data_IF_964416785146
#
_entry.id   IF_964416785146
#
_cell.length_a   1.000
_cell.length_b   1.000
_cell.length_c   1.000
_cell.angle_alpha   90.00
_cell.angle_beta   90.00
_cell.angle_gamma   90.00
#
_symmetry.space_group_name_H-M   'P 1'
#
loop_
_entity.id
_entity.type
_entity.pdbx_description
1 polymer ?
#
# COMPACT_ATOMS: atom_id res chain seq x y z
N UNK A 1 38.32 1.82 28.99
CA UNK A 1 38.34 0.54 28.26
C UNK A 1 36.16 0.59 27.95
N UNK A 2 35.80 0.55 26.60
CA UNK A 2 34.99 0.90 26.35
C UNK A 2 34.05 -0.42 24.70
N UNK A 3 34.00 -1.48 25.90
CA UNK A 3 33.62 -2.98 24.91
C UNK A 3 32.66 -2.58 24.10
N UNK A 4 32.75 -2.30 22.62
CA UNK A 4 31.78 -2.43 21.67
C UNK A 4 30.93 -3.87 21.66
N UNK A 5 29.69 -3.49 22.15
CA UNK A 5 28.67 -4.51 22.35
C UNK A 5 27.09 -4.44 21.18
N UNK A 6 28.13 -4.41 19.98
CA UNK A 6 27.03 -4.61 18.55
C UNK A 6 27.12 -6.22 18.46
N UNK A 7 26.24 -6.78 19.04
CA UNK A 7 26.33 -8.10 18.26
C UNK A 7 25.45 -7.94 16.99
N UNK A 8 26.12 -8.86 15.70
CA UNK A 8 26.02 -9.04 14.47
C UNK A 8 24.26 -9.58 14.72
N UNK A 9 23.28 -9.82 13.71
CA UNK A 9 22.35 -10.67 13.60
C UNK A 9 23.08 -11.33 12.09
N UNK A 10 23.46 -12.86 11.88
CA UNK A 10 23.90 -13.64 11.03
C UNK A 10 22.62 -13.53 10.32
N UNK A 11 22.54 -13.09 8.50
CA UNK A 11 21.58 -13.18 8.21
C UNK A 11 20.80 -14.88 7.28
N UNK A 12 21.49 -15.57 8.40
CA UNK A 12 21.38 -17.50 7.80
C UNK A 12 19.74 -17.49 9.17
N UNK A 13 20.21 -16.68 9.98
CA UNK A 13 18.33 -16.54 10.93
C UNK A 13 17.56 -16.00 10.46
N UNK A 14 17.11 -15.26 9.64
CA UNK A 14 16.06 -14.72 8.95
C UNK A 14 15.60 -15.56 7.55
N UNK A 15 16.67 -16.42 7.20
CA UNK A 15 16.45 -17.32 5.56
C UNK A 15 15.21 -18.75 6.09
N UNK A 16 15.12 -19.36 7.40
CA UNK A 16 14.48 -20.31 7.65
C UNK A 16 13.18 -20.10 8.00
N UNK A 17 12.35 -18.56 8.18
CA UNK A 17 11.01 -18.99 8.44
C UNK A 17 10.35 -18.65 7.31
N UNK A 18 11.53 -18.03 5.93
CA UNK A 18 10.86 -17.12 4.67
C UNK A 18 10.55 -18.29 3.95
N UNK A 19 10.97 -19.46 4.08
CA UNK A 19 10.75 -20.70 2.86
C UNK A 19 9.73 -21.35 2.97
N UNK A 20 8.93 -21.33 3.72
CA UNK A 20 7.29 -21.93 4.00
C UNK A 20 6.29 -21.35 3.71
N UNK A 21 6.36 -19.90 3.70
CA UNK A 21 4.80 -18.88 3.55
C UNK A 21 5.36 -18.42 2.02
N UNK A 22 5.66 -18.12 0.95
CA UNK A 22 5.60 -17.81 -0.04
C UNK A 22 5.53 -18.52 -1.52
N UNK A 23 5.00 -18.87 -1.69
CA UNK A 23 4.66 -19.04 -3.74
C UNK A 23 4.42 -17.78 -4.02
N UNK A 24 5.02 -17.00 -4.86
CA UNK A 24 5.53 -16.57 -5.84
C UNK A 24 3.89 -15.40 -6.33
N UNK A 25 4.84 -13.92 -5.82
CA UNK A 25 4.08 -13.02 -6.95
C UNK A 25 4.57 -13.03 -8.07
N UNK A 26 3.95 -13.84 -8.87
CA UNK A 26 3.68 -13.81 -10.49
C UNK A 26 4.56 -14.55 -11.41
N UNK A 27 4.22 -15.96 -12.10
CA UNK A 27 4.28 -16.04 -13.42
C UNK A 27 3.35 -15.07 -14.20
N UNK A 28 4.10 -14.30 -14.71
CA UNK A 28 2.92 -13.60 -16.01
C UNK A 28 3.63 -13.35 -16.98
N UNK A 29 3.83 -14.44 -17.86
CA UNK A 29 4.46 -14.32 -19.03
C UNK A 29 3.47 -14.96 -19.87
N UNK A 30 2.05 -14.41 -20.36
CA UNK A 30 1.36 -14.89 -21.20
C UNK A 30 1.70 -14.30 -22.30
N UNK A 31 2.69 -15.21 -23.32
CA UNK A 31 2.77 -15.21 -24.70
C UNK A 31 3.93 -15.69 -25.18
N UNK A 32 4.46 -16.92 -25.06
CA UNK A 32 5.32 -17.81 -26.03
C UNK A 32 5.68 -19.15 -25.41
N UNK A 33 5.03 -20.08 -26.01
CA UNK A 33 5.13 -21.52 -25.02
C UNK A 33 6.55 -22.04 -25.34
N UNK A 34 6.60 -22.94 -24.29
CA UNK A 34 7.80 -23.43 -23.99
C UNK A 34 7.49 -24.54 -22.77
N UNK A 35 7.52 -25.89 -23.32
CA UNK A 35 6.58 -26.74 -22.63
C UNK A 35 8.63 -27.29 -21.92
N UNK A 36 8.26 -27.22 -20.77
CA UNK A 36 9.86 -27.81 -19.89
C UNK A 36 8.71 -29.01 -19.26
N UNK A 37 9.44 -30.34 -19.46
CA UNK A 37 9.52 -31.56 -18.85
C UNK A 37 10.16 -31.77 -17.41
N UNK A 38 9.08 -31.98 -16.67
CA UNK A 38 10.54 -32.18 -15.30
C UNK A 38 10.33 -33.86 -15.19
N UNK A 39 11.71 -33.92 -15.20
CA UNK A 39 11.98 -35.49 -14.80
C UNK A 39 12.38 -35.47 -13.45
N UNK A 40 11.86 -36.25 -12.28
CA UNK A 40 12.57 -36.65 -11.61
C UNK A 40 13.77 -37.29 -11.10
N UNK A 41 14.83 -37.42 -11.13
CA UNK A 41 15.48 -38.19 -11.14
C UNK A 41 16.91 -38.27 -9.43
N UNK A 42 16.61 -39.02 -9.09
CA UNK A 42 17.42 -38.89 -7.43
C UNK A 42 18.67 -40.07 -7.52
N UNK A 43 19.54 -38.80 -7.96
CA UNK A 43 21.14 -39.62 -7.99
C UNK A 43 21.63 -38.16 -7.53
N UNK A 44 22.77 -39.46 -6.06
CA UNK A 44 24.04 -39.37 -5.29
C UNK A 44 24.91 -38.81 -6.53
N UNK A 45 25.65 -37.24 -5.97
CA UNK A 45 26.79 -36.97 -6.93
C UNK A 45 27.29 -36.19 -5.76
N UNK A 46 29.47 -36.60 -6.21
CA UNK A 46 30.25 -36.36 -5.06
C UNK A 46 30.59 -34.75 -5.06
N UNK A 47 31.22 -34.67 -4.02
CA UNK A 47 32.15 -33.53 -3.97
C UNK A 47 32.52 -32.29 -4.44
N UNK A 48 31.45 -31.31 -4.88
CA UNK A 48 31.73 -30.25 -5.61
C UNK A 48 32.81 -29.23 -4.77
N UNK A 49 33.73 -28.89 -5.59
CA UNK A 49 34.80 -28.28 -4.83
C UNK A 49 33.91 -27.09 -5.07
N UNK A 50 33.76 -25.82 -3.84
CA UNK A 50 33.31 -25.38 -3.97
C UNK A 50 34.06 -23.34 -4.29
N UNK A 51 34.29 -23.31 -5.33
CA UNK A 51 35.09 -22.17 -6.04
C UNK A 51 34.07 -21.26 -4.83
N UNK A 52 35.31 -20.47 -4.07
CA UNK A 52 35.02 -19.07 -3.80
C UNK A 52 34.59 -18.32 -4.44
N UNK A 53 33.60 -18.00 -5.14
CA UNK A 53 32.98 -16.89 -5.62
C UNK A 53 33.07 -15.84 -5.07
N UNK A 54 33.66 -14.57 -5.06
CA UNK A 54 34.17 -13.66 -4.34
C UNK A 54 32.78 -12.77 -4.86
N UNK A 55 31.41 -12.81 -4.09
CA UNK A 55 30.22 -12.12 -4.72
C UNK A 55 30.53 -10.49 -4.97
N UNK A 56 30.71 -10.23 -5.95
CA UNK A 56 30.64 -8.70 -6.44
C UNK A 56 29.59 -8.33 -5.47
N UNK A 57 30.27 -6.89 -4.69
CA UNK A 57 29.06 -6.47 -4.15
C UNK A 57 28.40 -5.55 -4.92
N UNK A 58 26.89 -5.38 -4.68
CA UNK A 58 25.85 -4.60 -5.46
C UNK A 58 25.99 -3.27 -5.45
N UNK A 59 25.38 -3.10 -6.59
CA UNK A 59 25.59 -1.77 -7.37
C UNK A 59 25.64 -0.24 -6.72
N UNK A 60 26.25 0.59 -6.18
CA UNK A 60 26.46 1.87 -5.17
C UNK A 60 24.77 2.76 -6.44
N UNK A 61 23.85 2.98 -5.77
CA UNK A 61 22.55 4.33 -6.15
C UNK A 61 23.31 5.76 -5.39
N UNK A 62 22.34 6.08 -6.11
CA UNK A 62 23.18 7.75 -5.56
C UNK A 62 21.97 7.86 -4.19
N UNK A 63 21.16 7.06 -3.86
CA UNK A 63 20.34 6.78 -2.45
C UNK A 63 21.24 6.35 -1.57
N UNK A 64 22.29 5.21 -1.84
CA UNK A 64 22.97 4.55 -1.05
C UNK A 64 24.15 5.57 -0.72
N UNK A 65 24.19 6.88 -1.17
CA UNK A 65 25.54 7.65 -0.92
C UNK A 65 25.40 8.43 0.04
N UNK A 66 23.69 8.60 -0.55
CA UNK A 66 23.22 9.71 0.66
C UNK A 66 23.19 9.20 2.11
N UNK A 67 22.34 7.63 2.03
CA UNK A 67 22.18 7.61 3.74
C UNK A 67 23.21 6.61 4.07
N UNK A 68 24.62 6.56 3.09
CA UNK A 68 26.01 6.28 3.94
C UNK A 68 26.34 7.60 4.61
N UNK A 69 26.47 8.88 3.72
CA UNK A 69 26.38 10.13 4.51
C UNK A 69 25.50 10.79 5.58
N UNK A 70 24.45 10.39 5.78
CA UNK A 70 23.28 10.42 6.86
C UNK A 70 23.64 9.41 8.08
N UNK A 71 24.05 7.90 7.60
CA UNK A 71 24.29 6.79 8.60
C UNK A 71 25.63 7.31 9.42
N UNK A 72 26.61 7.82 8.50
CA UNK A 72 28.15 8.00 9.28
C UNK A 72 27.93 9.42 10.43
N UNK A 73 27.00 10.57 9.44
CA UNK A 73 27.00 11.43 11.21
C UNK A 73 25.86 11.30 12.11
N UNK A 74 24.84 10.58 11.85
CA UNK A 74 24.22 10.77 12.62
C UNK A 74 24.30 8.93 13.88
N UNK A 75 24.62 8.10 13.12
CA UNK A 75 24.60 6.55 13.51
C UNK A 75 23.40 5.67 12.81
N UNK A 76 23.32 4.69 12.76
CA UNK A 76 22.11 3.69 12.19
C UNK A 76 21.25 4.32 11.99
N UNK A 77 20.34 3.86 11.10
CA UNK A 77 18.88 4.46 10.77
C UNK A 77 17.88 3.49 11.38
N UNK A 78 16.73 4.00 11.72
CA UNK A 78 15.36 3.54 11.55
C UNK A 78 14.88 2.38 10.48
N UNK A 79 14.74 1.35 10.54
CA UNK A 79 13.91 0.37 9.19
C UNK A 79 12.55 1.69 8.54
N UNK A 80 12.21 2.49 9.47
CA UNK A 80 10.93 3.23 8.72
C UNK A 80 11.84 4.28 7.97
N UNK A 81 12.69 5.15 8.51
CA UNK A 81 13.08 6.33 8.33
C UNK A 81 14.37 5.90 7.20
N UNK A 82 14.82 4.15 6.75
CA UNK A 82 15.41 3.82 5.00
C UNK A 82 14.03 3.81 4.65
N UNK A 83 12.85 3.02 5.11
CA UNK A 83 11.86 2.65 4.25
C UNK A 83 11.19 3.66 3.56
N UNK A 84 11.21 4.67 4.29
CA UNK A 84 10.97 6.52 3.82
C UNK A 84 11.82 7.11 2.81
N UNK A 85 12.92 6.89 3.03
CA UNK A 85 13.88 7.20 2.12
C UNK A 85 14.23 7.08 0.34
N UNK A 86 14.00 5.42 0.70
CA UNK A 86 13.65 4.22 -0.27
C UNK A 86 12.64 4.19 -1.04
N UNK A 87 11.36 4.97 -0.57
CA UNK A 87 10.08 4.92 -1.14
C UNK A 87 9.92 6.27 -1.92
N UNK A 88 10.13 7.44 -0.95
CA UNK A 88 9.72 8.53 -1.23
C UNK A 88 10.58 9.81 -1.24
N UNK A 89 12.20 9.37 -1.18
CA UNK A 89 13.41 10.49 -1.28
C UNK A 89 12.99 11.29 -2.74
N UNK A 90 12.66 12.40 -2.33
CA UNK A 90 12.32 13.55 -3.93
C UNK A 90 13.50 12.95 -4.75
N UNK A 91 14.65 12.99 -4.58
CA UNK A 91 15.64 12.98 -5.76
C UNK A 91 16.13 11.50 -6.03
N UNK A 92 15.69 10.58 -5.51
CA UNK A 92 15.93 9.18 -5.95
C UNK A 92 15.07 7.99 -5.24
N UNK A 93 13.97 8.20 -4.42
CA UNK A 93 12.92 7.33 -4.45
C UNK A 93 12.24 6.88 -5.31
N UNK A 94 11.71 5.28 -5.38
CA UNK A 94 11.89 4.52 -5.86
C UNK A 94 9.94 4.78 -6.38
N UNK A 95 8.88 5.99 -6.31
CA UNK A 95 7.69 5.87 -6.64
C UNK A 95 8.03 7.59 -7.42
N UNK A 96 9.20 8.22 -7.09
CA UNK A 96 9.02 9.68 -7.35
C UNK A 96 9.14 9.82 -8.78
N UNK A 97 9.72 9.16 -9.57
CA UNK A 97 10.36 9.55 -11.05
C UNK A 97 10.03 8.35 -12.20
N UNK A 98 9.10 7.53 -11.82
CA UNK A 98 9.06 6.27 -13.10
C UNK A 98 8.32 5.27 -12.84
N UNK A 99 7.54 4.97 -13.69
CA UNK A 99 5.98 4.51 -13.85
C UNK A 99 6.64 2.52 -13.29
N UNK A 100 6.25 2.47 -11.96
CA UNK A 100 6.79 1.30 -11.05
C UNK A 100 5.44 0.23 -11.19
N UNK A 101 4.25 0.68 -11.69
CA UNK A 101 3.09 -0.71 -11.49
C UNK A 101 2.62 -1.12 -12.79
N UNK A 102 1.90 -2.49 -12.64
CA UNK A 102 1.47 -3.01 -14.16
C UNK A 102 2.61 -3.49 -14.42
N UNK A 103 1.70 -4.53 -15.73
CA UNK A 103 3.04 -5.26 -16.16
C UNK A 103 4.07 -5.19 -16.53
N UNK A 104 4.91 -3.77 -16.95
CA UNK A 104 5.94 -3.27 -17.88
C UNK A 104 6.66 -3.20 -16.32
N UNK A 105 5.62 -2.85 -15.00
CA UNK A 105 6.44 -2.27 -13.68
C UNK A 105 6.96 -3.81 -12.39
N UNK A 106 7.14 -3.41 -11.43
CA UNK A 106 7.74 -4.58 -10.64
C UNK A 106 6.77 -5.13 -9.70
N UNK A 107 5.13 -4.37 -9.81
CA UNK A 107 4.78 -4.64 -8.93
C UNK A 107 2.76 -4.40 -10.14
N UNK A 108 2.06 -5.61 -9.69
CA UNK A 108 0.58 -5.67 -10.66
C UNK A 108 -0.44 -5.33 -9.20
N UNK A 109 -1.14 -4.63 -9.40
CA UNK A 109 -2.20 -4.16 -7.90
C UNK A 109 -3.77 -4.61 -8.77
N UNK A 110 -4.43 -4.89 -7.99
CA UNK A 110 -5.91 -5.63 -8.08
C UNK A 110 -6.66 -4.89 -9.17
N UNK A 111 -6.51 -3.71 -9.25
CA UNK A 111 -7.36 -3.04 -10.49
C UNK A 111 -6.81 -2.81 -11.83
N UNK A 112 -5.52 -3.18 -11.94
CA UNK A 112 -4.35 -3.52 -12.79
C UNK A 112 -5.11 -5.08 -13.63
N UNK A 113 -5.66 -5.56 -13.08
CA UNK A 113 -5.50 -7.35 -13.35
C UNK A 113 -7.25 -7.10 -14.06
N UNK A 114 -8.08 -6.43 -13.25
CA UNK A 114 -8.97 -6.36 -13.76
C UNK A 114 -10.47 -5.02 -13.40
N UNK A 115 -11.09 -4.67 -14.62
CA UNK A 115 -11.62 -3.78 -14.48
C UNK A 115 -12.74 -3.49 -13.29
N UNK A 116 -13.41 -4.85 -12.74
CA UNK A 116 -14.07 -5.74 -12.57
C UNK A 116 -14.05 -5.12 -10.88
N UNK A 117 -12.55 -5.22 -10.73
CA UNK A 117 -12.40 -5.07 -9.19
C UNK A 117 -13.42 -3.61 -8.84
N UNK A 118 -12.73 -1.87 -9.60
CA UNK A 118 -13.04 -1.18 -9.59
C UNK A 118 -14.45 -0.70 -9.76
N UNK A 119 -15.14 -1.35 -10.93
CA UNK A 119 -17.14 -1.73 -10.54
C UNK A 119 -17.27 -2.05 -9.11
N UNK A 120 -16.76 -2.88 -8.95
CA UNK A 120 -17.50 -3.36 -7.30
C UNK A 120 -16.97 -2.79 -6.24
N UNK A 121 -15.73 -1.87 -6.15
CA UNK A 121 -15.97 -1.34 -5.26
C UNK A 121 -16.61 0.03 -5.22
N UNK A 122 -16.51 0.91 -6.47
CA UNK A 122 -17.92 1.72 -6.57
C UNK A 122 -19.36 1.07 -6.20
N UNK A 123 -19.36 0.11 -6.57
CA UNK A 123 -21.20 -0.36 -6.67
C UNK A 123 -21.18 -0.34 -4.96
N UNK A 124 -20.48 -0.65 -4.33
CA UNK A 124 -20.26 -0.90 -2.85
C UNK A 124 -19.85 0.49 -2.01
N UNK A 125 -19.74 1.43 -2.58
CA UNK A 125 -19.78 2.80 -1.95
C UNK A 125 -20.98 3.16 -2.33
N UNK A 126 -21.44 3.09 -3.37
CA UNK A 126 -22.83 3.83 -3.95
C UNK A 126 -23.96 2.97 -2.86
N UNK A 127 -23.87 1.82 -2.46
CA UNK A 127 -24.79 0.33 -1.98
C UNK A 127 -24.59 1.50 -0.10
N UNK A 128 -23.58 1.75 0.27
CA UNK A 128 -23.50 2.68 1.61
C UNK A 128 -23.84 3.86 1.76
N UNK A 129 -23.55 4.46 0.82
CA UNK A 129 -24.03 6.10 0.32
C UNK A 129 -25.45 5.91 0.07
N UNK A 130 -26.55 5.02 -0.09
CA UNK A 130 -27.69 4.95 -0.28
C UNK A 130 -28.24 4.73 0.83
N UNK A 131 -27.40 3.61 1.54
CA UNK A 131 -28.29 3.51 3.04
C UNK A 131 -28.75 4.37 3.89
N UNK A 132 -27.82 5.74 4.08
CA UNK A 132 -27.58 7.24 4.64
C UNK A 132 -28.67 8.22 3.73
N UNK A 133 -29.01 7.53 2.99
CA UNK A 133 -30.04 9.03 2.21
C UNK A 133 -29.70 9.81 1.41
N UNK A 134 -28.19 9.48 0.92
CA UNK A 134 -27.44 9.67 -0.29
C UNK A 134 -27.20 11.40 0.00
N UNK A 135 -26.43 11.47 0.97
CA UNK A 135 -25.53 12.80 1.65
C UNK A 135 -25.03 13.33 0.64
N UNK A 136 -25.09 15.14 0.11
CA UNK A 136 -24.15 15.78 -0.70
C UNK A 136 -23.75 16.80 0.23
N UNK A 137 -22.33 17.03 -0.48
CA UNK A 137 -21.78 16.65 -1.71
C UNK A 137 -21.10 14.93 -1.11
N UNK A 138 -20.80 14.42 -2.42
CA UNK A 138 -20.11 13.17 -2.24
C UNK A 138 -18.66 13.11 -2.47
N UNK A 139 -17.44 12.88 -1.49
CA UNK A 139 -16.66 12.87 -1.69
C UNK A 139 -15.99 11.44 -2.01
N UNK A 140 -15.26 11.01 -2.88
CA UNK A 140 -14.55 9.90 -3.33
C UNK A 140 -12.82 10.18 -3.02
N UNK A 141 -12.18 9.69 -2.11
CA UNK A 141 -11.14 9.97 -1.52
C UNK A 141 -10.67 8.80 -1.59
N UNK A 142 -9.07 8.85 -2.34
CA UNK A 142 -8.48 7.49 -2.79
C UNK A 142 -7.10 7.97 -2.55
N UNK A 143 -6.62 7.40 -1.57
CA UNK A 143 -4.82 7.76 -0.81
C UNK A 143 -3.72 6.40 -1.81
N UNK A 144 -2.69 7.20 -2.26
CA UNK A 144 -1.87 6.13 -3.26
C UNK A 144 -2.71 5.92 -3.73
N UNK A 145 -3.44 6.66 -5.56
CA UNK A 145 -3.96 5.96 -6.44
C UNK A 145 -3.45 5.40 -7.37
N UNK A 146 -2.19 5.43 -7.37
CA UNK A 146 -0.91 4.90 -7.89
C UNK A 146 -1.30 5.36 -9.80
N UNK A 147 -1.64 4.67 -10.66
CA UNK A 147 -2.03 4.85 -11.83
C UNK A 147 -2.71 5.33 -12.31
N UNK A 148 -3.98 5.64 -11.18
CA UNK A 148 -5.40 5.86 -11.05
C UNK A 148 -6.10 4.88 -11.56
N UNK A 149 -6.06 3.73 -12.08
CA UNK A 149 -6.79 2.76 -12.74
C UNK A 149 -8.42 2.63 -11.58
N UNK A 150 -8.32 2.78 -10.70
CA UNK A 150 -9.09 2.57 -9.66
C UNK A 150 -9.73 3.47 -9.65
N UNK A 151 -9.55 4.67 -9.55
CA UNK A 151 -10.04 5.73 -10.09
C UNK A 151 -11.10 6.00 -10.87
N UNK A 152 -10.71 6.09 -11.52
CA UNK A 152 -10.81 5.43 -13.54
C UNK A 152 -12.32 4.66 -13.45
N UNK A 153 -12.16 3.29 -13.11
CA UNK A 153 -12.95 2.58 -13.44
C UNK A 153 -14.21 2.55 -12.00
N UNK A 154 -14.00 3.53 -10.99
CA UNK A 154 -15.06 3.72 -10.02
C UNK A 154 -15.63 4.94 -10.69
N UNK A 155 -15.29 6.19 -11.17
CA UNK A 155 -16.02 6.93 -11.79
C UNK A 155 -16.95 6.49 -12.91
N UNK A 156 -16.62 5.62 -13.76
CA UNK A 156 -17.09 4.56 -14.97
C UNK A 156 -18.53 4.74 -14.14
N UNK A 157 -18.81 3.59 -13.32
CA UNK A 157 -19.65 3.26 -12.73
C UNK A 157 -20.60 4.90 -11.88
N UNK A 158 -19.72 5.41 -11.33
CA UNK A 158 -20.86 6.56 -10.74
C UNK A 158 -20.81 7.57 -11.96
N UNK A 159 -20.54 7.74 -12.63
CA UNK A 159 -21.32 8.36 -13.84
C UNK A 159 -22.39 8.11 -14.42
N UNK A 160 -22.98 6.85 -14.21
CA UNK A 160 -24.31 6.05 -15.01
C UNK A 160 -25.37 6.23 -14.23
N UNK A 161 -25.14 6.92 -12.83
CA UNK A 161 -26.36 7.39 -12.07
C UNK A 161 -26.58 8.57 -11.98
N UNK A 162 -27.52 9.47 -12.21
CA UNK A 162 -27.72 10.52 -11.85
C UNK A 162 -27.43 11.20 -11.14
N UNK A 163 -27.94 10.34 -9.75
CA UNK A 163 -27.81 10.45 -8.56
C UNK A 163 -26.64 10.86 -7.73
N UNK A 164 -25.22 10.31 -8.72
CA UNK A 164 -24.36 10.55 -7.80
C UNK A 164 -23.00 11.14 -9.02
N UNK A 165 -23.46 11.23 -10.40
CA UNK A 165 -22.64 12.00 -11.05
C UNK A 165 -23.04 13.47 -10.68
N UNK A 166 -23.78 14.27 -10.12
CA UNK A 166 -24.20 15.55 -10.23
C UNK A 166 -23.44 16.38 -8.81
N UNK A 167 -23.24 15.33 -7.87
CA UNK A 167 -22.83 15.72 -6.59
C UNK A 167 -21.18 15.31 -5.90
N UNK A 168 -20.82 13.86 -6.56
CA UNK A 168 -19.10 13.12 -6.51
C UNK A 168 -18.29 14.26 -6.68
N UNK A 169 -17.42 14.07 -6.14
CA UNK A 169 -16.38 14.57 -6.45
C UNK A 169 -14.46 13.79 -6.29
N UNK A 170 -13.97 13.65 -6.86
CA UNK A 170 -12.49 12.91 -6.62
C UNK A 170 -11.66 13.68 -6.35
N UNK A 171 -11.03 13.01 -5.15
CA UNK A 171 -9.53 13.74 -4.30
C UNK A 171 -8.50 12.79 -4.14
N UNK A 172 -7.39 12.43 -4.72
CA UNK A 172 -6.69 11.86 -4.92
C UNK A 172 -5.13 12.53 -3.52
N UNK A 173 -4.99 11.70 -2.81
CA UNK A 173 -3.78 12.15 -2.38
C UNK A 173 -2.41 11.48 -2.48
N UNK A 174 -1.90 12.05 -3.10
CA UNK A 174 -0.41 11.78 -3.75
C UNK A 174 0.66 12.55 -3.50
N UNK A 175 2.07 11.94 -3.61
CA UNK A 175 3.02 12.92 -2.96
C UNK A 175 3.85 12.80 -4.30
N UNK A 176 3.72 11.51 -5.02
CA UNK A 176 4.83 11.57 -6.14
C UNK A 176 3.92 12.25 -7.53
N UNK A 177 4.91 13.44 -7.87
CA UNK A 177 4.75 14.14 -9.12
C UNK A 177 4.50 13.29 -10.26
N UNK A 178 5.62 12.41 -10.22
CA UNK A 178 5.56 11.46 -11.73
C UNK A 178 3.86 10.70 -11.62
N UNK A 179 3.67 9.93 -10.65
CA UNK A 179 2.30 9.30 -10.58
C UNK A 179 1.34 10.39 -10.86
N UNK A 180 1.29 11.29 -10.18
CA UNK A 180 0.37 12.40 -10.66
C UNK A 180 -0.20 12.64 -11.59
N UNK A 181 0.95 12.69 -12.56
CA UNK A 181 1.20 13.24 -14.28
C UNK A 181 0.42 11.57 -14.68
N UNK A 182 0.35 10.75 -14.87
CA UNK A 182 -0.06 9.53 -14.46
C UNK A 182 -1.74 9.48 -14.82
N UNK A 183 -1.74 9.91 -13.43
CA UNK A 183 -3.60 9.65 -12.77
C UNK A 183 -4.01 10.74 -13.69
N UNK A 184 -3.52 12.05 -14.09
CA UNK A 184 -3.75 13.21 -14.61
C UNK A 184 -3.84 12.47 -16.04
N UNK A 185 -3.15 12.27 -16.96
CA UNK A 185 -3.55 11.72 -18.22
C UNK A 185 -4.60 10.93 -18.22
N UNK A 186 -5.06 9.54 -17.63
CA UNK A 186 -5.32 8.77 -17.44
C UNK A 186 -6.76 9.43 -17.32
N UNK A 187 -7.17 9.77 -16.29
CA UNK A 187 -8.36 10.53 -15.79
C UNK A 187 -8.91 11.41 -16.49
N UNK A 188 -8.22 12.24 -16.64
CA UNK A 188 -8.63 13.81 -17.97
C UNK A 188 -8.23 13.43 -19.35
N UNK A 189 -7.50 12.73 -20.02
CA UNK A 189 -6.70 12.69 -21.27
C UNK A 189 -5.79 14.07 -21.55
N UNK A 190 -5.64 15.09 -20.81
CA UNK A 190 -4.52 15.97 -20.71
C UNK A 190 -3.71 16.06 -19.61
N UNK A 191 -2.76 16.62 -20.27
CA UNK A 191 -1.48 16.53 -18.42
C UNK A 191 -1.73 18.15 -18.80
N UNK A 192 -1.98 18.89 -17.26
CA UNK A 192 -1.45 19.97 -17.11
C UNK A 192 -0.30 20.52 -17.54
N UNK A 193 -0.08 21.78 -18.29
CA UNK A 193 1.50 22.24 -18.20
C UNK A 193 1.88 23.03 -16.66
N UNK A 194 2.21 21.96 -15.88
CA UNK A 194 2.87 22.75 -14.30
C UNK A 194 3.89 23.95 -14.95
N UNK A 195 3.34 24.91 -14.41
CA UNK A 195 4.23 26.21 -14.05
C UNK A 195 4.95 25.45 -13.01
N UNK A 196 6.66 25.72 -12.87
CA UNK A 196 7.58 25.50 -12.14
C UNK A 196 6.85 25.36 -10.66
N UNK A 197 7.10 24.33 -10.27
CA UNK A 197 6.69 23.98 -8.50
C UNK A 197 7.54 24.87 -7.26
N UNK A 198 8.64 25.80 -8.18
CA UNK A 198 9.09 26.37 -7.28
C UNK A 198 8.83 27.95 -6.91
N UNK A 199 7.93 28.19 -7.58
CA UNK A 199 6.80 29.50 -7.25
C UNK A 199 5.64 29.07 -6.60
N UNK A 200 5.41 27.68 -6.08
CA UNK A 200 4.56 27.41 -5.44
C UNK A 200 5.13 27.36 -3.57
N UNK A 201 6.08 27.51 -3.85
CA UNK A 201 7.21 27.51 -2.30
C UNK A 201 7.27 28.75 -1.77
N UNK A 202 7.15 30.11 -2.94
CA UNK A 202 7.83 31.04 -1.91
C UNK A 202 6.30 31.66 -2.26
N UNK A 203 5.32 31.24 -2.49
CA UNK A 203 3.63 32.01 -2.76
C UNK A 203 3.55 31.82 -1.32
N UNK A 204 3.51 30.80 -0.55
CA UNK A 204 3.09 30.26 1.41
C UNK A 204 4.23 31.33 2.33
N UNK A 205 5.15 31.81 1.82
CA UNK A 205 6.05 33.13 2.08
C UNK A 205 5.05 34.27 2.40
N UNK A 206 4.31 34.88 1.25
CA UNK A 206 4.68 36.39 1.19
C UNK A 206 2.92 36.37 1.24
N UNK A 207 2.26 35.63 1.74
CA UNK A 207 0.96 36.12 1.58
C UNK A 207 0.25 36.05 3.44
N UNK A 208 1.04 37.01 4.01
CA UNK A 208 0.13 36.76 5.59
C UNK A 208 -0.51 38.74 5.63
N UNK A 209 -1.25 39.26 4.41
CA UNK A 209 -1.60 40.08 4.26
C UNK A 209 -2.91 40.16 3.71
N UNK A 210 -4.13 40.08 4.76
CA UNK A 210 -5.10 40.79 4.47
C UNK A 210 -5.61 40.23 2.81
N UNK A 211 -6.43 38.92 2.88
CA UNK A 211 -8.15 38.94 2.20
C UNK A 211 -9.15 37.94 2.80
N UNK A 212 -10.22 38.16 3.18
CA UNK A 212 -11.14 37.18 3.19
C UNK A 212 -11.31 35.95 3.43
N UNK A 213 -11.95 35.12 4.46
CA UNK A 213 -12.00 34.02 4.76
C UNK A 213 -13.20 32.76 3.44
N UNK A 214 -12.72 33.18 2.15
CA UNK A 214 -13.00 31.78 1.36
C UNK A 214 -12.31 31.00 1.59
N UNK A 215 -12.61 30.14 1.70
CA UNK A 215 -12.02 28.72 1.73
C UNK A 215 -10.70 28.91 0.45
N UNK A 216 -9.41 28.51 1.13
CA UNK A 216 -8.59 28.07 0.78
C UNK A 216 -8.26 26.30 0.78
N UNK A 217 -8.88 26.60 -0.53
CA UNK A 217 -8.55 25.27 -1.33
C UNK A 217 -6.99 24.73 -1.44
N UNK A 218 -6.55 23.58 -0.57
CA UNK A 218 -5.17 23.63 -0.49
C UNK A 218 -4.65 22.30 -1.25
N UNK A 219 -5.49 22.14 -2.88
CA UNK A 219 -5.01 20.75 -3.60
C UNK A 219 -3.59 21.91 -4.23
N UNK A 220 -2.92 21.28 -5.03
CA UNK A 220 -1.73 21.59 -6.12
C UNK A 220 -1.93 21.19 -7.10
N UNK A 221 -3.06 20.52 -7.28
CA UNK A 221 -3.66 20.16 -8.73
C UNK A 221 -5.13 19.97 -8.67
N UNK A 222 -5.83 20.56 -9.94
CA UNK A 222 -7.31 20.44 -10.07
C UNK A 222 -7.42 20.21 -11.34
N UNK A 223 -8.97 19.32 -11.94
CA UNK A 223 -9.21 19.25 -13.30
C UNK A 223 -10.31 18.74 -13.54
N UNK A 224 -10.80 18.27 -14.71
CA UNK A 224 -12.52 17.90 -14.93
C UNK A 224 -11.86 16.87 -15.40
N UNK A 225 -12.19 15.34 -14.89
CA UNK A 225 -12.23 14.05 -15.28
C UNK A 225 -13.40 14.15 -16.95
N UNK A 226 -12.15 12.47 -17.59
CA UNK A 226 -13.16 12.31 -18.80
C UNK A 226 -14.47 11.85 -18.63
N UNK A 227 -14.45 11.55 -17.66
CA UNK A 227 -16.37 11.43 -17.05
C UNK A 227 -17.39 12.85 -16.93
N UNK A 228 -17.19 13.99 -16.85
CA UNK A 228 -17.17 15.46 -16.30
C UNK A 228 -17.28 15.27 -14.87
N UNK A 229 -16.51 14.86 -13.93
CA UNK A 229 -16.22 14.50 -12.42
C UNK A 229 -14.97 15.74 -12.17
N UNK A 230 -14.86 16.49 -11.39
CA UNK A 230 -14.15 17.30 -10.87
C UNK A 230 -13.35 16.47 -10.09
N UNK A 231 -11.56 17.05 -10.09
CA UNK A 231 -10.61 15.99 -9.81
C UNK A 231 -9.58 17.01 -9.01
N UNK A 232 -8.79 16.50 -7.58
CA UNK A 232 -8.22 17.60 -6.87
C UNK A 232 -7.43 16.62 -6.75
N UNK A 233 -5.79 17.17 -6.16
CA UNK A 233 -4.62 16.42 -5.68
C UNK A 233 -4.40 17.37 -4.83
N UNK A 234 -3.81 16.44 -3.69
CA UNK A 234 -3.30 16.67 -2.40
C UNK A 234 -2.07 16.33 -1.92
N UNK A 235 -0.92 16.98 -0.96
CA UNK A 235 -0.14 16.20 -0.74
C UNK A 235 -0.11 15.11 0.48
N UNK A 236 -1.77 15.49 1.34
CA UNK A 236 -1.70 15.06 2.79
C UNK A 236 -3.56 14.72 2.87
N UNK A 237 -3.57 13.90 4.13
CA UNK A 237 -5.44 13.74 3.78
C UNK A 237 -6.07 14.97 4.18
N UNK A 238 -5.13 15.89 5.34
CA UNK A 238 -5.28 17.00 6.07
C UNK A 238 -5.60 17.98 4.90
N UNK A 239 -5.16 18.33 3.93
CA UNK A 239 -6.02 19.04 3.26
C UNK A 239 -7.22 18.95 2.42
N UNK A 240 -7.65 17.14 2.17
CA UNK A 240 -8.61 17.15 1.26
C UNK A 240 -9.67 17.85 2.14
N UNK A 241 -11.15 18.34 1.56
CA UNK A 241 -11.98 19.25 1.71
C UNK A 241 -12.94 18.36 2.96
N UNK A 242 -13.06 18.77 3.80
CA UNK A 242 -14.47 18.29 4.57
C UNK A 242 -15.89 17.97 4.34
N UNK A 243 -16.47 16.51 4.29
CA UNK A 243 -17.60 16.24 3.73
C UNK A 243 -17.55 14.95 4.25
N UNK A 244 -19.11 14.12 3.95
CA UNK A 244 -19.03 13.45 3.66
C UNK A 244 -18.71 12.62 2.80
N UNK A 245 -17.56 11.19 3.38
CA UNK A 245 -16.47 11.05 2.45
C UNK A 245 -16.42 9.48 2.12
N UNK A 246 -16.44 8.63 1.19
CA UNK A 246 -16.09 7.62 0.75
C UNK A 246 -14.34 7.26 0.95
N UNK A 247 -13.85 6.89 1.51
CA UNK A 247 -12.40 6.96 1.42
C UNK A 247 -11.92 5.33 1.22
N UNK A 248 -11.11 5.13 0.27
CA UNK A 248 -10.07 3.95 -0.02
C UNK A 248 -8.82 4.25 0.09
N UNK A 249 -8.07 3.39 0.94
CA UNK A 249 -6.38 3.22 0.58
C UNK A 249 -6.18 1.23 0.53
N UNK A 250 -6.00 1.12 -1.10
CA UNK A 250 -5.82 0.19 -1.84
C UNK A 250 -3.89 -0.30 -2.16
N UNK A 251 -3.28 -0.89 -1.41
CA UNK A 251 -2.22 -1.47 -1.64
C UNK A 251 -1.64 -0.05 -1.67
N UNK A 252 -1.68 0.62 -0.35
CA UNK A 252 -1.48 1.68 0.40
C UNK A 252 -0.69 1.19 1.75
N UNK A 253 -1.20 1.29 2.87
CA UNK A 253 -0.47 1.01 4.44
C UNK A 253 0.66 0.15 4.28
N UNK A 254 0.67 -1.07 3.16
CA UNK A 254 2.39 -1.43 3.46
C UNK A 254 2.86 -0.98 2.79
N UNK A 255 3.14 0.21 2.19
CA UNK A 255 4.09 0.97 1.79
C UNK A 255 4.66 2.41 2.98
N UNK A 256 3.85 2.42 3.94
CA UNK A 256 3.87 2.81 4.55
C UNK A 256 4.98 2.84 5.83
N UNK A 257 6.10 3.64 6.48
CA UNK A 257 7.04 3.33 7.06
C UNK A 257 6.93 2.47 8.21
N UNK A 258 7.84 1.53 8.31
CA UNK A 258 7.67 0.54 9.76
C UNK A 258 8.44 0.38 10.36
N UNK A 259 8.38 0.22 11.91
CA UNK A 259 9.70 0.18 13.15
C UNK A 259 9.47 -1.13 13.45
N UNK A 260 10.42 -1.82 13.15
CA UNK A 260 10.85 -2.96 13.26
C UNK A 260 11.47 -3.52 15.32
N UNK A 261 10.91 -4.12 15.73
CA UNK A 261 11.40 -4.64 16.95
C UNK A 261 11.37 -6.05 17.12
N UNK A 262 12.30 -6.25 17.87
CA UNK A 262 12.98 -8.06 18.15
C UNK A 262 12.76 -7.84 19.45
N UNK A 263 12.23 -9.18 20.44
CA UNK A 263 12.12 -9.85 21.56
C UNK A 263 13.90 -10.61 21.82
N UNK A 264 14.56 -10.06 23.11
CA UNK A 264 15.72 -10.33 23.41
C UNK A 264 15.86 -10.93 24.87
N UNK A 265 16.23 -11.83 25.23
CA UNK A 265 16.79 -11.85 26.91
C UNK A 265 16.50 -10.55 27.43
N UNK A 266 17.37 -9.67 26.92
CA UNK A 266 17.17 -8.20 27.94
C UNK A 266 15.99 -7.04 27.47
N UNK A 267 15.04 -7.70 26.81
CA UNK A 267 13.92 -7.15 26.49
C UNK A 267 13.61 -6.90 25.35
N UNK A 268 12.59 -5.72 24.99
CA UNK A 268 12.64 -5.44 23.28
C UNK A 268 13.91 -4.31 22.65
N UNK A 269 14.40 -4.81 21.44
CA UNK A 269 15.48 -3.93 20.58
C UNK A 269 14.68 -3.50 19.47
N UNK A 270 14.98 -2.29 18.80
CA UNK A 270 15.07 -2.09 17.45
C UNK A 270 15.74 -2.36 16.57
N UNK A 271 15.20 -2.91 15.72
CA UNK A 271 15.98 -2.93 14.84
C UNK A 271 16.42 -2.05 13.76
N UNK A 272 17.78 -1.60 13.30
CA UNK A 272 18.16 -0.68 12.92
C UNK A 272 19.10 -1.06 11.51
N UNK A 273 19.42 -0.07 10.72
CA UNK A 273 20.38 -0.06 9.34
C UNK A 273 21.09 0.57 9.88
N UNK A 274 22.69 -0.20 9.48
CA UNK A 274 23.83 0.80 9.16
C UNK A 274 24.61 0.33 8.62
N UNK A 275 25.84 0.76 8.28
CA UNK A 275 26.92 0.97 7.11
C UNK A 275 27.64 -0.68 7.32
N UNK A 276 27.90 -1.39 5.86
CA UNK A 276 28.70 -2.91 6.58
C UNK A 276 29.73 -2.45 5.40
N UNK A 277 30.82 -2.18 5.97
CA UNK A 277 32.05 -1.85 5.31
C UNK A 277 32.69 -3.49 4.77
N UNK A 278 32.59 -4.41 5.48
CA UNK A 278 33.19 -5.39 5.22
C UNK A 278 33.03 -6.77 4.28
N UNK A 279 32.08 -6.84 4.65
CA UNK A 279 31.93 -8.64 3.84
C UNK A 279 30.57 -8.58 3.62
N UNK A 280 29.54 -7.79 3.28
CA UNK A 280 28.04 -7.97 2.76
C UNK A 280 28.07 -8.14 1.09
N UNK A 281 27.38 -8.85 0.22
CA UNK A 281 27.15 -8.23 -0.70
C UNK A 281 26.52 -6.98 -0.83
N UNK A 282 25.95 -6.24 0.25
CA UNK A 282 25.38 -5.08 0.38
C UNK A 282 26.02 -4.21 0.63
N UNK A 283 25.85 -2.95 0.78
CA UNK A 283 26.42 -1.78 1.19
C UNK A 283 26.16 -1.45 3.14
N UNK A 284 25.09 -1.84 3.02
CA UNK A 284 24.52 -2.01 4.21
C UNK A 284 24.02 -3.11 5.32
N UNK A 285 23.64 -3.04 6.26
CA UNK A 285 23.42 -3.94 7.25
C UNK A 285 22.11 -3.75 8.29
N UNK A 286 21.28 -4.82 9.27
CA UNK A 286 20.80 -4.92 10.10
C UNK A 286 21.63 -5.05 11.81
N UNK A 287 21.09 -3.87 12.05
CA UNK A 287 22.25 -4.23 13.57
C UNK A 287 20.56 -4.19 14.58
N UNK A 288 21.01 -4.54 15.71
CA UNK A 288 20.12 -4.14 17.15
C UNK A 288 20.76 -2.99 18.15
N UNK A 289 19.31 -2.28 18.14
CA UNK A 289 19.90 -1.19 18.95
C UNK A 289 20.43 -1.71 20.68
N UNK A 290 20.99 -0.54 20.87
CA UNK A 290 22.29 -0.75 22.10
C UNK A 290 21.19 -1.09 23.28
N UNK A 291 20.05 -0.66 23.41
CA UNK A 291 19.05 -0.55 24.40
C UNK A 291 17.57 -0.56 24.13
N UNK A 292 16.62 -0.33 25.08
CA UNK A 292 15.51 -0.15 24.34
C UNK A 292 15.28 1.19 24.08
N UNK A 293 14.58 1.34 22.78
CA UNK A 293 14.84 3.26 22.29
C UNK A 293 13.30 3.84 22.81
N UNK A 294 13.24 4.86 22.12
CA UNK A 294 11.77 5.42 22.97
C UNK A 294 10.57 5.03 22.30
N UNK A 295 10.87 4.45 20.83
CA UNK A 295 9.88 4.11 19.90
C UNK A 295 9.52 2.36 20.50
N UNK A 296 10.65 1.47 20.80
CA UNK A 296 10.15 0.30 21.01
C UNK A 296 9.51 0.09 22.45
N UNK A 297 9.57 1.25 23.96
CA UNK A 297 9.07 1.28 25.01
C UNK A 297 7.49 2.02 24.54
N UNK A 298 7.37 2.69 23.33
CA UNK A 298 6.23 3.48 22.96
C UNK A 298 4.85 2.63 22.15
N UNK A 299 5.74 2.08 21.54
CA UNK A 299 4.73 1.00 20.17
C UNK A 299 4.72 -0.24 20.80
N UNK A 300 5.56 -0.75 21.45
CA UNK A 300 5.47 -2.33 21.34
C UNK A 300 4.63 -2.48 23.17
N UNK A 301 3.65 -3.24 23.01
CA UNK A 301 2.96 -3.60 24.11
C UNK A 301 3.34 -4.33 25.13
N UNK A 302 3.90 -3.98 26.47
CA UNK A 302 4.23 -5.22 27.75
C UNK A 302 3.88 -6.36 27.64
N UNK A 303 2.61 -6.75 27.16
CA UNK A 303 2.04 -7.86 26.92
C UNK A 303 2.22 -8.34 25.47
N UNK A 304 3.02 -8.30 24.62
CA UNK A 304 3.16 -9.05 23.11
C UNK A 304 3.89 -10.03 23.69
N UNK A 305 3.38 -11.06 22.48
CA UNK A 305 3.61 -12.65 22.80
C UNK A 305 4.87 -12.88 21.63
N UNK A 306 4.61 -11.98 20.54
CA UNK A 306 5.25 -12.30 19.17
C UNK A 306 7.06 -11.91 19.60
N UNK A 307 7.66 -13.02 18.93
CA UNK A 307 9.19 -12.45 19.53
C UNK A 307 9.57 -11.67 18.25
N UNK A 308 9.07 -10.97 17.25
CA UNK A 308 9.39 -9.61 16.89
C UNK A 308 7.98 -9.28 16.15
N UNK A 309 8.07 -7.62 15.89
CA UNK A 309 6.57 -6.70 15.85
C UNK A 309 7.18 -5.84 14.67
N UNK A 310 6.49 -5.34 13.85
CA UNK A 310 6.06 -4.39 12.85
C UNK A 310 5.51 -3.33 13.18
N UNK A 311 5.59 -1.89 13.41
CA UNK A 311 4.64 -1.07 13.74
C UNK A 311 5.00 -0.10 12.47
N UNK A 312 3.62 0.62 11.88
CA UNK A 312 3.57 1.91 11.58
C UNK A 312 3.09 3.27 11.84
N UNK A 313 3.47 3.94 12.79
CA UNK A 313 3.16 5.03 13.44
C UNK A 313 1.96 6.12 12.46
N UNK A 314 2.96 6.13 11.04
CA UNK A 314 1.82 6.99 10.03
C UNK A 314 0.59 6.29 9.75
N UNK A 315 0.92 4.97 9.61
CA UNK A 315 -0.80 4.24 8.99
C UNK A 315 -1.41 4.34 10.54
N UNK A 316 -1.22 4.70 11.70
CA UNK A 316 -1.79 4.84 13.10
C UNK A 316 -2.19 5.83 12.75
N UNK A 317 -1.53 7.36 12.64
CA UNK A 317 -2.17 8.70 12.80
C UNK A 317 -3.11 8.59 11.56
N UNK A 318 -2.90 8.07 10.13
CA UNK A 318 -3.93 7.89 8.91
C UNK A 318 -5.08 7.50 9.18
N UNK A 319 -5.22 6.11 9.85
CA UNK A 319 -6.85 5.60 10.26
C UNK A 319 -7.15 6.35 11.19
N UNK A 320 -6.51 6.51 12.46
CA UNK A 320 -7.41 7.65 13.25
C UNK A 320 -7.40 8.70 12.59
N UNK A 321 -7.28 9.60 11.60
CA UNK A 321 -7.59 10.90 10.84
C UNK A 321 -8.67 10.46 10.02
N UNK A 322 -8.67 9.22 8.96
CA UNK A 322 -10.08 8.67 8.51
C UNK A 322 -11.19 8.25 9.70
N UNK A 323 -11.01 7.82 10.35
CA UNK A 323 -12.17 8.08 11.72
C UNK A 323 -12.70 8.78 12.23
N UNK A 324 -11.77 9.98 12.19
CA UNK A 324 -12.28 11.54 13.35
C UNK A 324 -13.23 11.62 11.86
N UNK A 325 -12.66 12.05 10.57
CA UNK A 325 -13.50 12.57 9.31
C UNK A 325 -15.13 11.85 9.08
N UNK A 326 -14.98 10.36 9.45
CA UNK A 326 -16.17 9.66 9.71
C UNK A 326 -17.17 9.97 10.67
N UNK A 327 -16.61 9.89 11.87
CA UNK A 327 -17.11 10.43 13.18
C UNK A 327 -18.05 12.14 12.87
N UNK A 328 -16.97 13.14 12.40
CA UNK A 328 -17.91 14.14 12.42
C UNK A 328 -18.49 14.45 10.90
N UNK A 329 -18.35 14.15 9.91
CA UNK A 329 -18.65 14.09 8.91
C UNK A 329 -19.95 12.94 7.72
N UNK A 330 -19.72 11.91 8.29
CA UNK A 330 -20.28 10.70 8.08
C UNK A 330 -19.23 9.91 6.81
N UNK A 331 -19.63 9.05 6.07
CA UNK A 331 -19.09 8.02 5.46
C UNK A 331 -18.81 7.08 5.38
N UNK A 332 -17.89 6.50 4.84
CA UNK A 332 -17.53 5.24 5.10
C UNK A 332 -16.20 4.92 4.51
N UNK A 333 -15.04 3.81 4.59
CA UNK A 333 -13.63 3.71 4.61
C UNK A 333 -13.63 2.51 4.06
N UNK A 334 -12.34 1.70 3.58
CA UNK A 334 -12.21 0.60 2.86
C UNK A 334 -10.39 0.59 3.13
N UNK A 335 -9.98 -0.14 3.87
CA UNK A 335 -8.65 -0.18 3.63
C UNK A 335 -8.49 -2.06 2.96
N UNK A 336 -7.48 -1.56 1.86
CA UNK A 336 -7.26 -3.34 1.10
C UNK A 336 -5.82 -3.41 0.85
N UNK A 337 -5.47 -4.21 1.34
CA UNK A 337 -3.87 -4.50 1.15
C UNK A 337 -3.67 -5.96 1.75
N UNK A 338 -2.21 -6.13 1.71
CA UNK A 338 -1.70 -7.67 2.53
C UNK A 338 -1.62 -7.72 3.86
N UNK A 339 -1.84 -8.19 4.45
CA UNK A 339 -1.97 -8.55 6.03
C UNK A 339 -2.48 -9.13 6.50
N UNK A 340 -2.12 -8.89 7.51
CA UNK A 340 -2.86 -10.34 8.79
C UNK A 340 -3.21 -9.28 9.91
N UNK A 341 -4.12 -10.68 11.16
CA UNK A 341 -4.80 -9.85 11.93
C UNK A 341 -3.99 -10.17 13.25
N UNK A 342 -2.80 -9.43 13.51
CA UNK A 342 -1.58 -9.31 14.55
C UNK A 342 -1.09 -10.83 14.85
N UNK A 343 -1.24 -11.65 13.83
CA UNK A 343 -0.78 -13.02 13.55
C UNK A 343 0.88 -13.03 13.60
N UNK A 344 1.83 -11.73 12.63
CA UNK A 344 2.83 -11.70 12.12
C UNK A 344 3.77 -11.17 12.61
N UNK A 345 4.85 -10.81 12.59
CA UNK A 345 5.63 -9.98 13.06
C UNK A 345 6.75 -9.29 12.40
N UNK A 346 7.34 -10.37 11.12
CA UNK A 346 8.74 -10.12 10.36
C UNK A 346 8.05 -10.17 8.73
N UNK A 347 7.73 -8.93 8.44
CA UNK A 347 6.77 -9.19 7.28
C UNK A 347 7.82 -8.29 6.15
N UNK A 348 8.39 -7.33 6.35
CA UNK A 348 9.19 -6.23 5.71
C UNK A 348 9.87 -7.18 4.98
N UNK A 349 9.95 -6.79 3.39
CA UNK A 349 10.54 -7.24 2.46
C UNK A 349 10.20 -6.29 1.25
N UNK A 350 11.03 -6.72 0.18
CA UNK A 350 11.41 -5.79 -1.45
C UNK A 350 11.03 -6.69 -2.65
N UNK A 351 10.43 -5.81 -3.11
CA UNK A 351 10.28 -6.95 -4.61
C UNK A 351 10.90 -6.00 -5.53
N UNK A 352 10.83 -6.71 -6.46
CA UNK A 352 12.10 -5.98 -8.07
C UNK A 352 12.02 -6.88 -9.60
N UNK A 353 10.63 -6.11 -10.14
CA UNK A 353 10.52 -7.28 -11.62
C UNK A 353 9.73 -8.91 -11.05
N UNK A 354 8.85 -8.17 -9.95
CA UNK A 354 7.69 -9.29 -9.69
C UNK A 354 8.67 -10.62 -8.69
N UNK A 355 9.69 -10.46 -8.69
CA UNK A 355 10.60 -10.78 -7.75
C UNK A 355 10.92 -10.31 -6.33
N UNK A 356 11.04 -11.56 -5.19
CA UNK A 356 11.71 -10.92 -4.08
C UNK A 356 13.06 -10.55 -4.11
N UNK A 357 13.19 -9.43 -3.49
CA UNK A 357 14.64 -8.82 -4.05
C UNK A 357 15.07 -8.32 -2.41
N UNK A 358 16.72 -8.62 -2.25
CA UNK A 358 16.96 -7.81 -0.81
C UNK A 358 16.91 -6.63 -0.35
N UNK A 359 16.23 -6.08 0.61
CA UNK A 359 15.38 -5.19 0.73
C UNK A 359 17.37 -3.43 1.20
N UNK A 360 17.93 -4.51 1.23
CA UNK A 360 19.16 -3.49 1.71
C UNK A 360 19.83 -3.38 0.12
N UNK A 361 19.60 -4.51 -0.67
CA UNK A 361 20.34 -4.38 -2.14
C UNK A 361 19.51 -2.68 -2.76
N UNK A 362 20.53 -2.30 -3.77
CA UNK A 362 20.67 -1.20 -4.09
C UNK A 362 19.22 -0.35 -3.53
N UNK A 363 19.48 0.65 -3.01
CA UNK A 363 18.38 1.47 -2.21
C UNK A 363 17.80 1.79 -3.35
N UNK A 364 16.51 2.31 -3.41
CA UNK A 364 15.43 3.45 -4.25
C UNK A 364 15.65 2.00 -5.57
N UNK A 365 15.96 1.21 -5.84
CA UNK A 365 15.45 0.69 -7.08
C UNK A 365 14.33 -0.58 -6.55
N UNK A 366 14.20 -0.88 -5.76
CA UNK A 366 12.59 -1.88 -5.30
C UNK A 366 12.19 -1.40 -4.12
N UNK A 367 10.29 -2.08 -4.42
CA UNK A 367 9.40 -1.50 -4.10
C UNK A 367 10.14 -2.31 -2.30
N UNK A 368 9.40 -1.35 -1.61
CA UNK A 368 9.56 -1.96 -0.14
C UNK A 368 8.20 -1.74 0.65
N UNK A 369 7.86 -3.04 1.12
CA UNK A 369 7.06 -3.49 2.03
C UNK A 369 6.42 -3.90 3.46
N UNK A 370 5.16 -3.95 3.94
CA UNK A 370 5.30 -4.77 5.06
C UNK A 370 3.84 -5.06 5.42
N UNK A 371 3.96 -6.29 5.59
CA UNK A 371 2.52 -6.49 5.54
C UNK A 371 1.70 -5.66 6.71
N UNK A 372 0.41 -5.46 6.65
CA UNK A 372 -0.46 -4.34 7.31
C UNK A 372 -1.14 -5.57 8.82
N UNK A 373 -0.53 -4.56 10.00
CA UNK A 373 -0.96 -5.33 10.85
C UNK A 373 -2.96 -5.09 11.11
N UNK A 374 -3.75 -5.57 10.65
CA UNK A 374 -5.14 -5.01 11.16
C UNK A 374 -6.05 -4.73 12.18
N UNK A 375 -5.04 -5.84 13.29
CA UNK A 375 -5.74 -5.57 15.05
C UNK A 375 -5.19 -4.40 15.65
N UNK A 376 -3.85 -3.79 15.03
CA UNK A 376 -3.43 -2.81 15.38
C UNK A 376 -4.08 -1.54 14.85
N UNK A 377 -4.59 -1.82 13.81
CA UNK A 377 -5.38 -0.44 12.99
C UNK A 377 -7.09 -0.47 13.72
N UNK A 378 -7.45 -1.43 14.08
CA UNK A 378 -8.97 -1.70 14.93
C UNK A 378 -8.66 -1.48 16.09
N UNK A 379 -7.41 -1.57 16.70
CA UNK A 379 -7.44 -0.92 17.93
C UNK A 379 -7.65 0.45 18.33
N UNK A 380 -6.99 1.19 17.30
CA UNK A 380 -6.49 2.59 17.11
C UNK A 380 -7.47 3.02 17.35
N UNK A 381 -8.80 2.55 16.12
CA UNK A 381 -10.42 3.44 16.16
C UNK A 381 -11.41 2.65 17.02
N UNK A 382 -10.31 1.74 17.97
CA UNK A 382 -11.98 1.32 18.83
C UNK A 382 -12.41 2.41 19.34
N UNK A 383 -13.95 2.50 19.41
CA UNK A 383 -14.53 3.44 20.37
C UNK A 383 -15.19 4.39 19.49
N UNK A 384 -14.22 5.16 18.13
CA UNK A 384 -14.60 6.31 17.36
C UNK A 384 -15.27 5.70 15.84
N UNK A 385 -14.32 4.71 15.56
CA UNK A 385 -15.28 3.69 14.46
C UNK A 385 -16.02 2.09 14.74
N UNK A 386 -16.58 2.29 13.57
CA UNK A 386 -17.18 0.73 13.43
C UNK A 386 -16.35 -0.24 12.67
N UNK A 387 -15.71 -1.43 12.98
CA UNK A 387 -14.88 -2.09 11.82
C UNK A 387 -15.82 -3.03 11.58
N UNK A 388 -15.85 -3.64 10.21
CA UNK A 388 -16.08 -4.85 9.55
C UNK A 388 -14.55 -5.50 9.30
N UNK A 389 -14.23 -6.69 9.23
CA UNK A 389 -13.35 -7.53 8.48
C UNK A 389 -12.35 -7.29 9.60
N UNK A 390 -11.18 -7.62 9.39
CA UNK A 390 -10.43 -7.89 8.14
C UNK A 390 -11.02 -9.52 7.62
N UNK A 391 -11.79 -9.18 6.09
CA UNK A 391 -11.91 -10.28 5.66
C UNK A 391 -11.00 -10.68 4.22
N UNK A 392 -10.53 -12.12 3.82
CA UNK A 392 -9.89 -12.01 2.24
C UNK A 392 -10.90 -11.41 1.45
N UNK A 393 -9.46 -11.03 0.00
CA UNK A 393 -10.37 -10.25 -0.92
C UNK A 393 -11.25 -10.93 -1.44
N UNK A 394 -10.81 -12.43 -1.84
CA UNK A 394 -11.62 -13.26 -2.63
C UNK A 394 -13.46 -13.47 -1.70
N UNK A 395 -13.17 -13.83 -0.67
CA UNK A 395 -14.70 -13.74 0.11
C UNK A 395 -15.45 -12.66 -0.24
N UNK A 396 -14.59 -11.02 0.05
CA UNK A 396 -15.43 -9.63 -0.38
C UNK A 396 -15.81 -10.23 -1.81
N UNK A 397 -14.96 -10.35 -2.60
CA UNK A 397 -15.50 -9.94 -4.26
C UNK A 397 -17.05 -11.13 -4.45
N UNK A 398 -16.21 -12.37 -3.80
CA UNK A 398 -17.33 -13.24 -4.14
C UNK A 398 -18.97 -12.87 -3.32
N UNK A 399 -18.89 -12.29 -2.16
CA UNK A 399 -20.03 -11.71 -1.98
C UNK A 399 -20.26 -10.70 -2.19
N UNK A 400 -19.76 -10.09 -2.77
CA UNK A 400 -19.93 -8.58 -4.03
C UNK A 400 -20.76 -9.19 -5.79
N UNK A 401 -20.79 -10.55 -5.68
CA UNK A 401 -21.20 -11.36 -7.08
C UNK A 401 -20.14 -11.24 -8.28
N UNK A 402 -18.85 -10.93 -8.07
CA UNK A 402 -17.76 -10.74 -9.13
C UNK A 402 -18.50 -12.00 -9.92
N UNK A 403 -18.43 -13.36 -9.33
CA UNK A 403 -18.82 -14.26 -10.49
C UNK A 403 -20.08 -14.22 -11.07
N UNK A 404 -21.02 -13.36 -11.02
CA UNK A 404 -22.13 -13.49 -11.85
C UNK A 404 -21.60 -11.89 -12.40
N UNK A 405 -20.87 -10.93 -12.65
CA UNK A 405 -20.26 -10.47 -13.20
C UNK A 405 -19.58 -10.89 -14.40
N UNK A 406 -18.89 -11.91 -14.01
CA UNK A 406 -17.57 -12.89 -14.95
C UNK A 406 -18.97 -13.55 -15.75
N UNK A 407 -19.73 -13.96 -15.51
CA UNK A 407 -20.81 -15.04 -16.32
C UNK A 407 -21.49 -13.80 -17.15
N UNK A 408 -21.64 -12.52 -17.25
CA UNK A 408 -22.31 -11.84 -18.36
C UNK A 408 -21.75 -11.15 -19.05
N UNK A 409 -19.96 -10.67 -18.60
CA UNK A 409 -19.10 -10.32 -19.34
C UNK A 409 -18.80 -11.51 -20.39
N UNK A 410 -18.59 -13.19 -20.10
CA UNK A 410 -18.68 -13.76 -20.84
C UNK A 410 -18.87 -13.92 -21.67
N UNK A 411 -20.59 -13.41 -22.07
CA UNK A 411 -21.61 -14.02 -22.76
C UNK A 411 -20.84 -12.83 -24.15
N UNK A 412 -20.28 -11.69 -23.97
CA UNK A 412 -20.59 -10.82 -25.37
C UNK A 412 -18.80 -10.78 -25.78
N UNK A 413 -17.76 -11.58 -25.11
CA UNK A 413 -16.60 -11.40 -25.43
C UNK A 413 -16.37 -12.25 -26.34
N UNK A 414 -15.09 -12.05 -26.90
CA UNK A 414 -14.11 -13.18 -27.81
C UNK A 414 -13.07 -14.09 -27.01
N UNK A 415 -13.18 -15.08 -27.49
CA UNK A 415 -12.23 -16.42 -26.94
C UNK A 415 -11.06 -15.80 -26.11
N UNK A 416 -10.50 -14.50 -26.76
CA UNK A 416 -8.98 -14.36 -25.61
C UNK A 416 -9.65 -13.27 -24.71
N UNK A 417 -10.67 -12.40 -24.95
CA UNK A 417 -11.15 -11.79 -24.08
C UNK A 417 -11.53 -13.05 -22.66
N UNK A 418 -12.30 -13.66 -23.37
CA UNK A 418 -12.99 -14.63 -22.22
C UNK A 418 -11.96 -15.52 -21.47
N UNK A 419 -10.68 -15.60 -22.16
CA UNK A 419 -9.45 -16.06 -21.33
C UNK A 419 -8.88 -15.43 -20.27
N UNK A 420 -8.66 -13.77 -20.84
CA UNK A 420 -8.22 -12.60 -19.90
C UNK A 420 -9.04 -12.80 -18.54
N UNK A 421 -10.32 -12.43 -18.74
CA UNK A 421 -11.49 -12.47 -18.21
C UNK A 421 -11.36 -13.61 -17.08
N UNK A 422 -11.23 -14.94 -17.36
CA UNK A 422 -11.36 -15.96 -16.35
C UNK A 422 -9.76 -15.99 -15.64
N UNK A 423 -8.80 -15.76 -16.14
CA UNK A 423 -7.86 -15.47 -15.33
C UNK A 423 -7.21 -14.30 -14.65
N UNK A 424 -7.92 -13.23 -14.83
CA UNK A 424 -7.99 -11.60 -14.12
C UNK A 424 -9.27 -12.31 -12.65
N UNK A 425 -10.19 -12.91 -13.09
CA UNK A 425 -11.27 -13.41 -11.84
C UNK A 425 -10.48 -14.40 -11.08
N UNK A 426 -9.64 -16.17 -11.54
CA UNK A 426 -9.00 -16.07 -10.76
C UNK A 426 -7.67 -15.96 -10.04
N UNK A 427 -7.22 -14.70 -10.47
CA UNK A 427 -5.88 -14.10 -9.77
C UNK A 427 -6.55 -13.29 -8.60
N UNK A 428 -7.59 -12.63 -8.84
CA UNK A 428 -8.28 -12.17 -7.50
C UNK A 428 -9.00 -12.08 -6.59
N UNK A 429 -9.55 -13.88 -6.65
CA UNK A 429 -10.50 -14.85 -6.02
C UNK A 429 -9.61 -15.78 -5.23
N UNK A 430 -8.62 -16.55 -5.96
CA UNK A 430 -8.09 -17.81 -5.94
C UNK A 430 -7.61 -17.67 -4.34
N UNK A 431 -7.41 -18.46 -3.71
CA UNK A 431 -6.55 -18.56 -2.33
C UNK A 431 -5.19 -18.42 -2.43
N UNK A 432 -4.89 -18.98 -3.18
CA UNK A 432 -3.67 -19.40 -3.55
C UNK A 432 -2.70 -18.15 -4.38
N UNK A 433 -3.53 -17.30 -4.72
CA UNK A 433 -3.29 -16.38 -5.58
C UNK A 433 -3.27 -14.62 -4.54
N UNK A 434 -4.29 -13.77 -5.29
CA UNK A 434 -4.52 -12.73 -4.38
C UNK A 434 -5.18 -12.91 -3.66
N UNK A 435 -6.20 -13.52 -3.55
CA UNK A 435 -7.67 -14.04 -3.08
C UNK A 435 -7.98 -13.98 -1.07
N UNK A 436 -6.91 -14.91 -1.16
CA UNK A 436 -6.45 -14.52 0.52
C UNK A 436 -5.15 -13.79 1.18
N UNK A 437 -4.62 -13.39 0.38
CA UNK A 437 -3.14 -12.37 0.85
C UNK A 437 -3.54 -10.87 1.20
N UNK A 438 -4.72 -10.20 0.30
CA UNK A 438 -5.25 -9.01 0.39
C UNK A 438 -6.45 -9.04 1.57
N UNK A 439 -6.57 -8.37 2.24
CA UNK A 439 -7.53 -8.00 3.38
C UNK A 439 -8.58 -7.14 3.02
N UNK A 440 -9.45 -7.28 3.04
CA UNK A 440 -10.65 -6.07 3.35
C UNK A 440 -10.96 -5.65 4.72
N UNK A 441 -10.80 -4.41 4.84
CA UNK A 441 -11.48 -3.49 6.28
C UNK A 441 -12.27 -2.68 6.04
N UNK A 442 -13.63 -2.58 6.31
CA UNK A 442 -14.52 -1.35 6.79
C UNK A 442 -14.80 -0.81 7.92
N UNK A 443 -14.38 0.71 7.06
CA UNK A 443 -14.42 1.31 8.43
C UNK A 443 -15.78 2.57 8.44
N UNK A 444 -16.89 2.67 9.77
CA UNK A 444 -17.76 3.81 9.35
C UNK A 444 -18.17 4.02 10.75
N UNK A 445 -18.48 5.53 10.67
CA UNK A 445 -18.69 6.33 11.73
C UNK A 445 -19.64 5.17 12.87
N UNK A 446 -19.79 5.48 14.39
CA UNK A 446 -20.33 4.46 15.21
C UNK A 446 -21.90 5.19 15.26
N UNK A 447 -22.41 6.10 14.95
CA UNK A 447 -24.12 6.45 14.65
C UNK A 447 -24.72 5.44 13.77
N UNK A 448 -24.00 4.76 12.76
CA UNK A 448 -24.48 4.10 11.86
C UNK A 448 -24.93 2.43 12.50
N UNK A 449 -24.17 1.80 13.76
CA UNK A 449 -24.74 1.19 14.49
C UNK A 449 -25.73 0.33 13.98
N UNK A 450 -27.15 1.47 14.03
CA UNK A 450 -28.46 0.27 13.98
C UNK A 450 -28.98 0.38 12.81
N UNK A 451 -27.98 1.30 11.74
CA UNK A 451 -28.26 0.85 10.24
C UNK A 451 -27.74 -0.50 10.02
N UNK A 452 -26.32 -0.62 10.30
CA UNK A 452 -25.37 -1.71 10.26
C UNK A 452 -25.85 -2.71 10.75
N UNK A 453 -26.62 -2.86 11.81
CA UNK A 453 -27.28 -4.11 12.70
C UNK A 453 -28.36 -4.72 11.51
N UNK A 454 -28.69 -3.64 11.18
CA UNK A 454 -30.86 -4.46 10.32
C UNK A 454 -29.97 -4.69 8.84
N UNK A 455 -28.85 -3.73 8.32
CA UNK A 455 -28.50 -3.79 6.97
C UNK A 455 -27.10 -4.12 7.15
N UNK A 456 -26.09 -5.24 7.49
CA UNK A 456 -24.98 -5.46 7.07
C UNK A 456 -24.16 -4.56 6.37
N UNK A 457 -22.82 -4.47 6.40
CA UNK A 457 -22.43 -4.35 4.80
C UNK A 457 -22.18 -4.95 4.40
N UNK A 458 -22.23 -5.17 2.49
CA UNK A 458 -22.21 -5.30 1.30
C UNK A 458 -20.98 -6.57 1.39
N UNK A 459 -20.80 -7.56 0.74
CA UNK A 459 -19.06 -7.90 0.71
C UNK A 459 -18.62 -8.51 1.95
N UNK A 460 -19.13 -7.87 3.40
CA UNK A 460 -18.38 -8.50 4.44
C UNK A 460 -19.40 -9.29 5.12
N UNK A 461 -20.65 -9.84 4.66
CA UNK A 461 -21.49 -10.75 4.81
C UNK A 461 -21.90 -11.79 3.69
N UNK A 462 -22.25 -12.57 3.61
CA UNK A 462 -22.39 -13.51 2.47
C UNK A 462 -23.72 -12.96 2.32
N UNK A 463 -24.24 -13.04 0.99
CA UNK A 463 -25.56 -12.42 0.11
C UNK A 463 -26.32 -13.70 0.59
N UNK A 464 -27.84 -12.52 1.24
CA UNK A 464 -29.23 -13.49 1.98
C UNK A 464 -29.36 -14.91 0.45
#
# INVERSE_FOLDING_TARGET
MTVNFLTRISPAGLSHTLKNSWPIKFQGLWALGFTARFSTEFGLHPRRNYSFHVQEKSRETKLLHHLRARISATGPVTVAEYMKEVLTNPMSGYYMHRDVIGSSGDVITSPEISHTFGELIAKWFLNEWTKVGKPKPLYVVELGPGRGTLSDDMLRVFSQFSDSREVVSLHLVEVSPHLSQLQELKLCGTVSVVKDVLEAEDRHRHLHLHTSPESEENFYKHNITKHGVPVSWYRHLEDVPHGFSCFIAHEFFDALPVHKFQKTHEGWREILIDIDDNVGPHHLRYVLSRGPTPASKFFVDPKETRSSVEVSPESGVLVQDIAIRLEQEGGCGLVVDYGHDGSKGDTFRAFRRHALHDPLCEPGTADLTADVDFSYLKKLVQGRALTYGPIPQGMFLENMSIKARLEKLLKSATPELQKQLKSGYEMLVSSDKMGDRLKFLALFPTDMQEVLTKTPPAGFVAPP
#
